data_IF_068900012886
#
_entry.id   IF_068900012886
#
_cell.length_a   1.000
_cell.length_b   1.000
_cell.length_c   1.000
_cell.angle_alpha   90.00
_cell.angle_beta   90.00
_cell.angle_gamma   90.00
#
_symmetry.space_group_name_H-M   'P 1'
#
loop_
_entity.id
_entity.type
_entity.pdbx_description
1 polymer ?
#
# COMPACT_ATOMS: atom_id res chain seq x y z
N UNK A 1 15.39 5.84 17.72
CA UNK A 1 15.78 6.32 16.13
C UNK A 1 14.68 6.82 15.69
N UNK A 2 14.90 8.35 15.48
CA UNK A 2 14.15 8.94 15.43
C UNK A 2 12.95 8.83 13.90
N UNK A 3 11.90 8.72 14.07
CA UNK A 3 11.04 8.49 12.69
C UNK A 3 10.67 10.43 12.35
N UNK A 4 11.51 11.03 11.85
CA UNK A 4 10.83 12.44 11.32
C UNK A 4 10.61 12.30 10.10
N UNK A 5 8.96 12.03 10.03
CA UNK A 5 8.30 12.08 8.51
C UNK A 5 8.26 13.11 7.94
N UNK A 6 8.93 12.90 6.61
CA UNK A 6 9.74 13.62 5.54
C UNK A 6 8.71 13.91 4.25
N UNK A 7 7.81 15.20 3.66
CA UNK A 7 6.72 15.08 3.35
C UNK A 7 7.31 14.99 1.76
N UNK A 8 6.27 14.37 1.39
CA UNK A 8 6.71 13.49 -0.40
C UNK A 8 7.56 14.89 -1.32
N UNK A 9 7.39 15.74 -0.67
CA UNK A 9 8.11 16.71 -1.93
C UNK A 9 9.62 16.83 -1.54
N UNK A 10 10.16 16.29 -0.39
CA UNK A 10 11.57 15.92 -0.22
C UNK A 10 12.29 14.69 -0.19
N UNK A 11 11.02 13.95 -1.23
CA UNK A 11 12.03 12.66 -1.38
C UNK A 11 12.50 12.84 -3.13
N UNK A 12 14.19 12.59 -2.56
CA UNK A 12 14.68 12.47 -3.92
C UNK A 12 14.28 10.98 -5.18
N UNK A 13 14.85 11.31 -6.44
CA UNK A 13 14.52 9.78 -6.99
C UNK A 13 14.66 8.49 -6.79
N UNK A 14 16.47 8.78 -6.34
CA UNK A 14 16.89 7.57 -5.89
C UNK A 14 16.06 6.84 -4.59
N UNK A 15 15.61 7.91 -3.69
CA UNK A 15 15.21 7.28 -2.87
C UNK A 15 13.53 6.69 -2.97
N UNK A 16 12.89 6.71 -3.65
CA UNK A 16 11.43 6.90 -4.37
C UNK A 16 11.87 5.26 -5.13
N UNK A 17 12.78 5.02 -6.14
CA UNK A 17 13.17 3.52 -6.74
C UNK A 17 13.41 2.92 -5.71
N UNK A 18 14.63 3.27 -4.53
CA UNK A 18 14.90 2.26 -3.64
C UNK A 18 13.64 1.22 -2.74
N UNK A 19 12.84 2.83 -2.22
CA UNK A 19 11.58 2.20 -1.53
C UNK A 19 10.68 1.08 -2.74
N UNK A 20 10.85 0.91 -3.79
CA UNK A 20 9.79 0.48 -4.81
C UNK A 20 10.70 -0.73 -4.84
N UNK A 21 12.52 -1.23 -5.21
CA UNK A 21 13.03 -2.16 -5.39
C UNK A 21 12.72 -3.16 -3.96
N UNK A 22 12.86 -2.35 -2.85
CA UNK A 22 12.82 -3.21 -1.66
C UNK A 22 11.47 -4.26 -1.47
N UNK A 23 10.72 -3.31 -2.38
CA UNK A 23 9.19 -4.06 -2.43
C UNK A 23 8.86 -5.44 -3.31
N UNK A 24 9.36 -4.96 -4.21
CA UNK A 24 9.60 -6.02 -5.15
C UNK A 24 9.67 -7.47 -4.97
N UNK A 25 10.51 -8.04 -4.34
CA UNK A 25 10.55 -9.49 -3.54
C UNK A 25 9.14 -10.02 -3.10
N UNK A 26 8.20 -8.70 -2.11
CA UNK A 26 6.60 -9.60 -1.74
C UNK A 26 6.10 -9.43 -3.08
N UNK A 27 6.33 -8.23 -3.80
CA UNK A 27 5.01 -8.23 -5.12
C UNK A 27 4.89 -9.42 -5.78
N UNK A 28 6.49 -9.84 -6.07
CA UNK A 28 7.11 -11.42 -6.97
C UNK A 28 6.46 -12.66 -5.80
N UNK A 29 6.47 -12.68 -4.61
CA UNK A 29 6.06 -13.26 -3.81
C UNK A 29 4.11 -14.04 -4.06
N UNK A 30 3.98 -13.07 -4.09
CA UNK A 30 2.37 -13.07 -3.65
C UNK A 30 1.98 -12.36 -5.14
N UNK A 31 2.24 -12.35 -6.36
CA UNK A 31 1.56 -12.43 -7.11
C UNK A 31 0.90 -13.60 -7.85
N UNK A 32 -0.79 -13.13 -8.69
CA UNK A 32 -1.77 -14.31 -8.45
C UNK A 32 -2.47 -14.48 -7.28
N UNK A 33 -2.06 -14.36 -6.25
CA UNK A 33 -2.18 -14.46 -4.77
C UNK A 33 -3.98 -14.09 -4.65
N UNK A 34 -4.59 -14.85 -3.81
CA UNK A 34 -6.04 -14.15 -3.42
C UNK A 34 -5.75 -13.72 -2.09
N UNK A 35 -5.97 -12.53 -1.66
CA UNK A 35 -5.63 -11.72 -0.56
C UNK A 35 -6.87 -11.26 0.44
N UNK A 36 -7.12 -11.92 1.64
CA UNK A 36 -8.81 -11.47 2.16
C UNK A 36 -8.42 -10.32 3.07
N UNK A 37 -8.76 -9.30 2.97
CA UNK A 37 -8.40 -8.25 3.60
C UNK A 37 -9.41 -7.62 4.65
N UNK A 38 -9.54 -7.62 5.70
CA UNK A 38 -10.54 -7.72 6.86
C UNK A 38 -10.62 -6.03 6.88
N UNK A 39 -11.55 -5.23 6.73
CA UNK A 39 -11.91 -3.58 6.66
C UNK A 39 -13.04 -3.22 7.41
N UNK A 40 -12.38 -2.80 8.52
CA UNK A 40 -13.47 -2.70 9.75
C UNK A 40 -12.95 -1.79 10.76
N UNK A 41 -13.98 -1.11 11.60
CA UNK A 41 -13.44 -0.45 12.58
C UNK A 41 -13.53 1.47 12.66
N UNK A 42 -12.57 1.90 13.09
CA UNK A 42 -11.80 3.54 13.06
C UNK A 42 -11.93 3.60 11.66
N UNK A 43 -11.33 2.51 10.60
CA UNK A 43 -10.96 3.39 9.30
C UNK A 43 -11.99 3.37 8.28
N UNK A 44 -13.06 2.97 9.08
CA UNK A 44 -14.95 3.33 7.95
C UNK A 44 -15.20 4.53 8.48
N UNK A 45 -14.86 5.34 9.44
CA UNK A 45 -15.36 6.86 9.63
C UNK A 45 -14.77 7.44 9.08
N UNK A 46 -13.69 7.44 8.27
CA UNK A 46 -12.91 9.00 7.98
C UNK A 46 -12.89 8.74 6.87
N UNK A 47 -13.12 9.82 5.87
CA UNK A 47 -12.73 9.77 4.66
C UNK A 47 -12.13 9.80 4.09
N UNK A 48 -10.98 10.41 4.74
CA UNK A 48 -9.69 10.26 4.16
C UNK A 48 -9.63 8.77 4.47
N UNK A 49 -9.21 8.11 5.44
CA UNK A 49 -9.48 6.83 5.39
C UNK A 49 -9.63 5.88 4.63
N UNK A 50 -10.84 5.80 4.33
CA UNK A 50 -11.85 5.02 3.27
C UNK A 50 -10.98 5.24 2.14
N UNK A 51 -10.61 6.63 1.89
CA UNK A 51 -10.01 7.09 0.06
C UNK A 51 -8.82 6.44 -0.07
N UNK A 52 -7.56 6.33 1.12
CA UNK A 52 -6.63 5.52 1.20
C UNK A 52 -6.60 3.88 0.99
N UNK A 53 -7.56 3.44 2.03
CA UNK A 53 -7.85 1.87 2.18
C UNK A 53 -8.25 1.85 0.37
N UNK A 54 -9.25 2.08 -0.45
CA UNK A 54 -9.78 2.14 -1.88
C UNK A 54 -8.57 1.91 -3.02
N UNK A 55 -7.78 2.86 -2.79
CA UNK A 55 -6.39 3.55 -3.19
C UNK A 55 -5.23 2.03 -3.26
N UNK A 56 -5.39 1.78 -1.98
CA UNK A 56 -4.35 1.03 -1.51
C UNK A 56 -4.99 -0.91 -2.50
N UNK A 57 -6.16 -1.35 -2.28
CA UNK A 57 -6.66 -2.21 -2.70
C UNK A 57 -6.67 -1.81 -4.16
N UNK A 58 -6.76 -0.83 -4.84
CA UNK A 58 -6.54 -0.74 -6.32
C UNK A 58 -5.36 -1.11 -6.74
N UNK A 59 -4.38 -0.46 -5.87
CA UNK A 59 -2.48 -0.95 -6.10
C UNK A 59 -2.96 -2.07 -6.10
N UNK A 60 -2.52 -3.03 -5.28
CA UNK A 60 -3.14 -4.80 -5.51
C UNK A 60 -3.60 -5.14 -6.16
N UNK A 61 -4.81 -4.61 -6.52
CA UNK A 61 -4.95 -5.47 -7.79
C UNK A 61 -4.01 -4.99 -9.24
N UNK A 62 -3.90 -3.93 -9.19
CA UNK A 62 -2.95 -3.41 -10.36
C UNK A 62 -1.46 -4.02 -10.23
N UNK A 63 -0.73 -4.57 -9.08
CA UNK A 63 0.17 -5.24 -9.25
C UNK A 63 0.34 -6.89 -9.26
N UNK A 64 -1.03 -7.49 -9.62
CA UNK A 64 -1.34 -8.40 -9.62
C UNK A 64 -1.85 -9.52 -8.61
N UNK A 65 -2.27 -8.82 -7.46
CA UNK A 65 -3.19 -9.45 -6.60
C UNK A 65 -4.44 -9.54 -6.48
N UNK A 66 -4.94 -10.53 -6.00
CA UNK A 66 -6.73 -10.43 -6.05
C UNK A 66 -7.50 -10.05 -4.93
N UNK A 67 -7.47 -9.07 -4.51
CA UNK A 67 -7.82 -9.06 -2.89
C UNK A 67 -9.46 -8.71 -2.45
N UNK A 68 -9.48 -9.55 -1.62
CA UNK A 68 -11.31 -9.99 -1.16
C UNK A 68 -11.39 -8.92 0.13
N UNK A 69 -12.28 -8.13 -0.10
CA UNK A 69 -12.04 -7.28 0.81
C UNK A 69 -13.65 -7.96 1.84
N UNK A 70 -13.48 -7.85 3.11
CA UNK A 70 -14.72 -8.55 3.91
C UNK A 70 -14.71 -7.52 5.02
#
# INVERSE_FOLDING_TARGET
MNTTYRPASDLTADWKAETLVEALPWLQRFAGARVVIKYGGNAMVDENLKRSFATDVQFLRQVGLYPIVV
#
